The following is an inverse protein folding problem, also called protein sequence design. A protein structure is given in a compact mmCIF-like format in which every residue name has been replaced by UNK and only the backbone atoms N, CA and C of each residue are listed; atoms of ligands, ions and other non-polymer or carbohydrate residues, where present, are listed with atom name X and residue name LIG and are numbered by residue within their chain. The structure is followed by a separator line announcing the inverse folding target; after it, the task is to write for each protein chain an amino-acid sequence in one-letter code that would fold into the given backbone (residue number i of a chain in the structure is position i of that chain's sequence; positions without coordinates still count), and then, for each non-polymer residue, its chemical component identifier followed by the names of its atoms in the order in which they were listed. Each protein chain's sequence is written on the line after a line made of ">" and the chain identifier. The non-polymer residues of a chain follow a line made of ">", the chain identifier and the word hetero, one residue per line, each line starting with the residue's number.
data_IF_508672798099
#
_entry.id   IF_508672798099
#
_cell.length_a   1.000
_cell.length_b   1.000
_cell.length_c   1.000
_cell.angle_alpha   90.00
_cell.angle_beta   90.00
_cell.angle_gamma   90.00
#
_symmetry.space_group_name_H-M   'P 1'
#
loop_
_entity.id
_entity.type
_entity.pdbx_description
1 polymer ?
#
# COMPACT_ATOMS: atom_id res chain seq x y z
N UNK A 1 -0.41 -10.12 8.28
CA UNK A 1 -0.68 -9.99 6.71
C UNK A 1 -0.72 -8.85 7.18
N UNK A 2 -0.59 -7.59 6.17
CA UNK A 2 -0.63 -6.05 6.95
C UNK A 2 -2.27 -5.31 6.03
N UNK A 3 -2.79 -5.02 6.26
CA UNK A 3 -4.45 -4.13 5.35
C UNK A 3 -4.19 -2.59 5.70
N UNK A 4 -4.07 -2.17 4.25
CA UNK A 4 -3.90 -1.11 4.21
C UNK A 4 -5.29 -0.35 3.60
N UNK A 5 -5.77 0.89 3.87
CA UNK A 5 -7.04 1.72 3.44
C UNK A 5 -6.64 2.80 2.86
N UNK A 6 -7.70 2.59 1.45
CA UNK A 6 -7.26 4.23 0.24
C UNK A 6 -7.80 4.48 -0.23
N UNK A 7 -8.41 5.70 -0.80
CA UNK A 7 -9.87 5.82 -1.53
C UNK A 7 -9.65 5.03 -2.70
N UNK A 8 -10.69 5.48 -3.26
CA UNK A 8 -11.05 4.64 -4.61
C UNK A 8 -11.16 3.11 -5.00
N UNK A 9 -10.45 3.07 -5.74
CA UNK A 9 -10.05 1.95 -6.49
C UNK A 9 -8.77 0.89 -6.67
N UNK A 10 -8.65 -0.04 -5.30
CA UNK A 10 -7.72 -0.50 -5.30
C UNK A 10 -6.79 -1.28 -6.40
N UNK A 11 -7.90 -1.49 -7.14
CA UNK A 11 -7.08 -2.87 -7.85
C UNK A 11 -6.30 -1.75 -8.76
N UNK A 12 -6.25 -0.75 -9.70
CA UNK A 12 -5.85 0.41 -10.25
C UNK A 12 -4.92 0.96 -10.06
N UNK A 13 -4.33 0.59 -8.35
CA UNK A 13 -3.33 1.40 -7.88
C UNK A 13 -1.72 1.26 -7.89
N UNK A 14 -1.07 1.83 -8.31
CA UNK A 14 0.81 1.46 -8.58
C UNK A 14 1.33 2.02 -7.40
N UNK A 15 1.17 3.40 -6.75
CA UNK A 15 1.69 3.18 -5.27
C UNK A 15 0.59 3.48 -4.36
N UNK A 16 1.08 3.86 -3.23
CA UNK A 16 0.06 4.29 -1.94
C UNK A 16 1.70 4.76 -0.77
N UNK A 17 1.39 5.80 -0.18
CA UNK A 17 1.82 6.63 0.85
C UNK A 17 1.23 6.09 1.97
N UNK A 18 2.23 5.36 2.97
CA UNK A 18 2.04 4.94 4.31
C UNK A 18 2.91 5.74 5.35
N UNK A 19 2.24 5.88 6.41
CA UNK A 19 3.47 6.39 7.48
C UNK A 19 4.77 5.69 7.93
N UNK A 20 5.99 5.86 8.43
CA UNK A 20 6.81 5.04 8.72
C UNK A 20 7.01 4.00 10.27
N UNK A 21 5.25 4.41 10.50
CA UNK A 21 5.63 3.70 11.88
C UNK A 21 5.26 2.35 11.76
N UNK A 22 5.27 1.53 10.46
CA UNK A 22 4.98 0.42 10.58
C UNK A 22 6.14 -0.03 9.74
N UNK A 23 6.99 -1.23 9.83
CA UNK A 23 8.01 -1.66 9.06
C UNK A 23 7.07 -2.76 7.64
N UNK A 24 7.41 -2.48 6.43
CA UNK A 24 6.90 -3.35 4.67
C UNK A 24 8.35 -3.77 4.61
N UNK A 25 8.56 -4.36 4.36
CA UNK A 25 9.29 -5.06 3.22
C UNK A 25 8.60 -5.34 1.84
N UNK A 26 9.85 -5.11 1.00
CA UNK A 26 9.99 -5.74 -0.51
C UNK A 26 9.52 -7.09 -0.82
N UNK A 27 8.61 -7.54 -2.19
CA UNK A 27 7.60 -8.45 -1.77
C UNK A 27 6.55 -9.23 -0.96
N UNK A 28 6.39 -7.94 0.29
CA UNK A 28 5.75 -8.38 1.06
C UNK A 28 4.46 -8.51 0.08
N UNK A 29 2.96 -9.56 0.78
CA UNK A 29 2.07 -9.12 0.18
C UNK A 29 0.89 -8.39 1.23
N UNK A 30 0.28 -7.81 0.57
CA UNK A 30 -0.64 -6.68 1.79
C UNK A 30 -2.25 -6.79 1.38
N UNK A 31 -3.00 -6.77 2.15
CA UNK A 31 -4.10 -6.37 1.54
C UNK A 31 -4.72 -4.94 1.55
N UNK A 32 -5.00 -4.25 0.44
CA UNK A 32 -5.80 -3.52 -0.10
C UNK A 32 -7.17 -2.94 0.24
N UNK A 33 -7.93 -2.13 1.23
CA UNK A 33 -9.10 -2.16 1.14
C UNK A 33 -9.45 -0.62 0.46
N UNK A 34 -10.41 -0.27 -0.27
CA UNK A 34 -10.77 0.87 -0.67
C UNK A 34 -12.37 1.48 0.69
N UNK A 35 -11.66 2.62 1.13
CA UNK A 35 -12.55 3.31 1.99
C UNK A 35 -13.96 3.40 1.43
N UNK A 36 -13.98 3.81 -0.05
CA UNK A 36 -15.16 4.20 -0.64
C UNK A 36 -16.27 3.18 -1.28
N UNK A 37 -15.53 2.08 -1.18
CA UNK A 37 -16.28 0.52 -1.75
C UNK A 37 -15.67 -0.10 -0.88
N UNK A 38 -16.76 -1.41 -0.78
CA UNK A 38 -16.10 -3.06 -0.34
C UNK A 38 -15.08 -3.60 -0.75
N UNK A 39 -14.87 -2.70 -2.23
CA UNK A 39 -13.18 -3.41 -2.83
C UNK A 39 -12.50 -3.75 -2.10
N UNK A 40 -11.42 -4.63 -2.04
CA UNK A 40 -10.07 -5.62 -1.66
C UNK A 40 -9.27 -6.47 -2.79
N UNK A 41 -8.54 -5.93 -2.49
CA UNK A 41 -7.05 -6.67 -2.89
C UNK A 41 -5.48 -6.68 -2.53
N UNK A 42 -5.24 -8.09 -2.89
CA UNK A 42 -4.02 -8.30 -2.26
C UNK A 42 -2.93 -8.36 -3.54
N UNK A 43 -2.32 -7.13 -3.11
CA UNK A 43 -1.29 -6.37 -4.22
C UNK A 43 0.27 -7.24 -2.99
N UNK A 44 1.46 -7.41 -4.03
CA UNK A 44 2.69 -7.86 -3.67
C UNK A 44 3.55 -6.20 -3.83
N UNK A 45 4.37 -5.65 -2.89
CA UNK A 45 4.84 -5.04 -2.73
C UNK A 45 6.41 -4.97 -3.91
N UNK A 46 6.38 -4.39 -4.94
CA UNK A 46 7.64 -4.52 -5.75
C UNK A 46 8.68 -4.13 -4.91
N UNK A 47 8.56 -2.26 -4.45
CA UNK A 47 9.64 -1.81 -3.93
C UNK A 47 9.18 -0.57 -2.92
N UNK A 48 9.67 -0.46 -1.76
CA UNK A 48 10.15 0.66 -0.80
C UNK A 48 10.45 1.55 -0.77
N UNK A 49 10.43 3.07 -0.96
CA UNK A 49 11.09 4.15 -1.29
C UNK A 49 10.59 4.94 0.18
N UNK A 50 12.05 5.27 0.67
CA UNK A 50 11.61 6.65 1.56
C UNK A 50 11.10 7.64 0.48
N UNK A 51 9.61 8.25 1.16
CA UNK A 51 9.16 9.28 0.20
C UNK A 51 9.48 10.55 1.04
N UNK A 52 10.25 10.92 2.72
CA UNK A 52 10.18 11.77 3.16
C UNK A 52 9.06 12.07 3.86
N UNK A 53 9.03 13.18 4.88
CA UNK A 53 8.07 13.74 5.97
C UNK A 53 7.14 12.18 7.01
N UNK A 54 8.36 11.55 7.05
CA UNK A 54 8.08 10.15 8.29
C UNK A 54 6.90 9.26 7.17
N UNK A 55 7.43 9.00 5.53
CA UNK A 55 6.63 8.29 5.24
C UNK A 55 7.25 7.28 4.15
N UNK A 56 6.59 6.06 3.72
CA UNK A 56 7.12 5.41 3.13
C UNK A 56 6.27 5.49 1.85
N UNK A 57 7.04 5.28 0.28
CA UNK A 57 5.96 4.95 -0.54
C UNK A 57 6.31 3.25 -0.92
N UNK A 58 5.16 2.50 -0.91
CA UNK A 58 4.91 1.39 -1.36
C UNK A 58 4.82 1.11 -2.88
N UNK A 59 5.29 0.99 -3.66
CA UNK A 59 5.04 0.32 -5.14
C UNK A 59 4.56 -1.28 -5.12
N UNK A 60 3.76 -0.99 -6.33
CA UNK A 60 2.67 -2.35 -6.79
C UNK A 60 3.09 -2.48 -7.83
N UNK A 61 3.08 -4.00 -8.31
CA UNK A 61 2.65 -4.43 -10.03
C UNK A 61 1.51 -4.06 -10.38
#
# INVERSE_FOLDING_TARGET
>A
MKTLTVPGDPQTLTAIMVPQTEEFHDHEIVRITSSDSDRTVEKRIFRIVDAGEDKWELQFE
#
